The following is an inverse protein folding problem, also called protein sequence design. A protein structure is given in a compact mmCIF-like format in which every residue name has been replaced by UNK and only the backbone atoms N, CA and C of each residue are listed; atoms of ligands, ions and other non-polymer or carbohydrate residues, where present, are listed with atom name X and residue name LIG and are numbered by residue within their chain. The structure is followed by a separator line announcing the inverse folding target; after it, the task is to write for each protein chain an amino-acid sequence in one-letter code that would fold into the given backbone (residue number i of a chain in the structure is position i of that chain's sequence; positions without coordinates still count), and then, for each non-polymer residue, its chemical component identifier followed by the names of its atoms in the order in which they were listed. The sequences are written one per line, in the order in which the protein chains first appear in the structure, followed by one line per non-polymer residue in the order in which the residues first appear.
data_IF_554999723282
#
_entry.id   IF_554999723282
#
_cell.length_a   1.000
_cell.length_b   1.000
_cell.length_c   1.000
_cell.angle_alpha   90.00
_cell.angle_beta   90.00
_cell.angle_gamma   90.00
#
_symmetry.space_group_name_H-M   'P 1'
#
loop_
_entity.id
_entity.type
_entity.pdbx_description
1 polymer ?
#
# COMPACT_ATOMS: atom_id res chain seq x y z
N UNK A 1 16.72 50.41 35.95
CA UNK A 1 17.81 49.44 34.95
C UNK A 1 18.96 48.91 35.13
N UNK A 2 19.27 48.15 35.42
CA UNK A 2 20.78 48.04 35.35
C UNK A 2 21.48 47.03 33.76
N UNK A 3 21.70 48.12 33.28
CA UNK A 3 22.52 47.62 31.74
C UNK A 3 23.98 46.81 31.98
N UNK A 4 24.19 45.56 31.60
CA UNK A 4 25.28 44.83 31.72
C UNK A 4 26.44 45.15 30.89
N UNK A 5 27.44 46.11 31.24
CA UNK A 5 28.33 46.36 30.72
C UNK A 5 29.36 45.23 30.30
N UNK A 6 29.44 44.48 31.18
CA UNK A 6 30.45 43.00 31.02
C UNK A 6 29.07 41.98 30.60
N UNK A 7 29.54 41.43 29.30
CA UNK A 7 28.61 40.08 28.82
C UNK A 7 27.85 40.21 27.56
N UNK A 8 27.53 41.35 26.79
CA UNK A 8 27.22 41.68 25.58
C UNK A 8 27.28 40.93 25.15
N UNK A 9 28.54 40.47 24.56
CA UNK A 9 29.08 39.21 23.49
C UNK A 9 28.42 38.18 24.02
N UNK A 10 27.90 37.26 25.54
CA UNK A 10 27.35 36.19 25.68
C UNK A 10 25.99 36.24 25.67
N UNK A 11 25.68 37.54 25.70
CA UNK A 11 24.26 38.03 25.25
C UNK A 11 23.81 37.72 23.83
N UNK A 12 24.44 38.26 22.95
CA UNK A 12 24.80 38.04 21.47
C UNK A 12 24.65 36.54 20.87
N UNK A 13 25.79 36.08 21.77
CA UNK A 13 25.99 34.55 21.50
C UNK A 13 24.79 33.25 21.51
N UNK A 14 24.07 34.00 23.31
CA UNK A 14 23.03 33.06 23.10
C UNK A 14 21.46 33.76 22.24
N UNK A 15 21.80 34.75 21.79
CA UNK A 15 20.80 35.34 20.34
C UNK A 15 20.82 34.67 19.03
N UNK A 16 22.48 34.42 19.29
CA UNK A 16 22.61 33.74 17.28
C UNK A 16 22.53 32.10 17.95
N UNK A 17 22.87 31.31 19.09
CA UNK A 17 22.51 29.80 18.99
C UNK A 17 20.83 29.61 19.22
N UNK A 18 20.54 30.75 19.90
CA UNK A 18 18.33 30.79 19.74
C UNK A 18 18.36 30.71 18.74
N UNK A 19 18.39 31.77 17.12
CA UNK A 19 18.71 31.71 16.10
C UNK A 19 18.67 30.42 15.43
N UNK A 20 20.03 29.68 15.15
CA UNK A 20 20.53 28.63 15.15
C UNK A 20 19.59 27.28 15.13
N UNK A 21 19.20 26.89 16.64
CA UNK A 21 18.16 26.11 17.05
C UNK A 21 16.68 26.53 16.38
N UNK A 22 16.46 27.92 15.91
CA UNK A 22 15.36 27.95 15.37
C UNK A 22 15.43 27.41 13.50
N UNK A 23 16.41 28.04 13.29
CA UNK A 23 16.92 27.17 12.01
C UNK A 23 16.84 26.09 11.83
N UNK A 24 17.43 25.52 12.86
CA UNK A 24 17.25 23.60 13.15
C UNK A 24 15.98 22.95 13.19
N UNK A 25 15.50 23.67 13.92
CA UNK A 25 13.64 23.07 14.04
C UNK A 25 12.91 23.37 12.75
N UNK A 26 13.12 24.62 12.15
CA UNK A 26 12.20 24.55 11.13
C UNK A 26 12.72 23.46 9.64
N UNK A 27 13.85 22.86 10.17
CA UNK A 27 14.85 22.51 8.64
C UNK A 27 14.41 21.41 8.92
N UNK A 28 14.13 20.91 10.76
CA UNK A 28 13.90 19.36 10.80
C UNK A 28 12.01 18.99 10.47
N UNK A 29 11.44 20.36 10.29
CA UNK A 29 10.06 20.33 10.64
C UNK A 29 9.56 20.23 8.60
N UNK A 30 10.13 20.55 7.84
CA UNK A 30 10.37 20.86 6.21
C UNK A 30 10.67 19.09 5.80
N UNK A 31 11.57 18.37 6.66
CA UNK A 31 11.91 17.16 6.39
C UNK A 31 11.28 16.37 6.65
N UNK A 32 10.36 16.91 8.02
CA UNK A 32 9.48 15.67 8.60
C UNK A 32 8.30 15.43 7.60
N UNK A 33 7.97 16.51 7.26
CA UNK A 33 6.94 17.22 6.20
C UNK A 33 6.82 16.50 5.02
N UNK A 34 8.57 16.69 4.50
CA UNK A 34 9.06 15.91 3.17
C UNK A 34 8.62 14.30 3.53
N UNK A 35 8.97 13.58 4.32
CA UNK A 35 8.32 12.22 4.73
C UNK A 35 7.41 11.77 4.49
N UNK A 36 6.23 12.52 5.44
CA UNK A 36 4.89 12.05 5.51
C UNK A 36 4.45 12.22 4.15
N UNK A 37 4.80 13.32 3.19
CA UNK A 37 4.15 13.46 2.07
C UNK A 37 5.10 12.35 0.74
N UNK A 38 6.23 12.03 1.05
CA UNK A 38 6.82 10.93 0.35
C UNK A 38 5.58 9.46 0.24
N UNK A 39 5.99 9.37 1.74
CA UNK A 39 4.52 8.16 2.06
C UNK A 39 3.34 8.22 1.79
N UNK A 40 2.88 9.47 1.87
CA UNK A 40 1.48 9.18 1.13
C UNK A 40 1.23 8.93 -0.38
N UNK A 41 1.99 9.62 -0.84
CA UNK A 41 2.51 9.06 -2.30
C UNK A 41 2.43 7.51 -2.56
N UNK A 42 3.61 6.92 -2.20
CA UNK A 42 3.75 5.62 -2.10
C UNK A 42 2.49 4.96 -1.68
N UNK A 43 2.20 4.96 -0.64
CA UNK A 43 0.62 4.55 -0.35
C UNK A 43 -0.53 4.47 -1.44
N UNK A 44 -0.71 5.55 -1.95
CA UNK A 44 -1.85 5.89 -3.06
C UNK A 44 -1.04 4.76 -4.22
N UNK A 45 0.37 4.65 -4.59
CA UNK A 45 1.06 4.12 -5.30
C UNK A 45 0.46 2.49 -5.05
N UNK A 46 0.86 2.23 -4.20
CA UNK A 46 0.13 0.68 -3.30
C UNK A 46 -1.29 0.64 -4.07
N UNK A 47 -1.71 1.25 -3.48
CA UNK A 47 -3.66 0.77 -3.62
C UNK A 47 -3.52 0.98 -4.86
N UNK A 48 -3.83 2.13 -6.21
CA UNK A 48 -3.83 1.85 -8.05
C UNK A 48 -3.07 0.34 -8.03
N UNK A 49 -2.00 -0.16 -7.61
CA UNK A 49 -0.92 -1.58 -7.85
C UNK A 49 -1.92 -2.89 -7.85
N UNK A 50 -2.63 -2.58 -6.36
CA UNK A 50 -3.45 -3.51 -5.95
C UNK A 50 -4.61 -3.46 -6.59
N UNK A 51 -5.42 -2.74 -6.62
CA UNK A 51 -6.83 -2.48 -7.60
C UNK A 51 -6.46 -2.93 -8.91
N UNK A 52 -5.28 -2.44 -9.84
CA UNK A 52 -4.80 -3.16 -10.89
C UNK A 52 -5.41 -4.37 -10.86
N UNK A 53 -4.52 -5.35 -9.61
CA UNK A 53 -4.51 -6.55 -9.61
C UNK A 53 -5.88 -7.26 -9.75
N UNK A 54 -6.66 -6.50 -8.80
CA UNK A 54 -7.75 -6.75 -8.23
C UNK A 54 -8.66 -6.69 -9.77
N UNK A 55 -8.46 -5.99 -10.32
CA UNK A 55 -9.46 -5.00 -11.44
C UNK A 55 -9.42 -7.04 -12.62
N UNK A 56 -8.30 -6.92 -12.79
CA UNK A 56 -7.86 -8.32 -13.84
C UNK A 56 -9.05 -9.71 -12.99
N UNK A 57 -8.82 -9.83 -12.17
CA UNK A 57 -9.56 -11.28 -11.65
C UNK A 57 -10.62 -10.79 -11.57
N UNK A 58 -11.29 -9.87 -11.10
CA UNK A 58 -12.78 -9.20 -11.68
C UNK A 58 -13.15 -9.56 -12.85
N UNK A 59 -12.45 -9.41 -13.71
CA UNK A 59 -12.73 -8.81 -14.96
C UNK A 59 -12.78 -10.29 -15.83
N UNK A 60 -11.40 -10.88 -15.64
CA UNK A 60 -11.08 -11.93 -16.71
C UNK A 60 -11.26 -13.38 -15.49
N UNK A 61 -10.08 -13.42 -14.61
CA UNK A 61 -10.04 -14.52 -13.64
C UNK A 61 -11.20 -15.11 -13.20
N UNK A 62 -11.95 -14.52 -12.49
CA UNK A 62 -13.29 -15.17 -11.76
C UNK A 62 -13.87 -15.89 -13.46
N UNK A 63 -14.25 -14.88 -14.49
CA UNK A 63 -14.73 -15.47 -15.81
C UNK A 63 -14.37 -17.29 -16.15
N UNK A 64 -12.97 -16.71 -16.35
CA UNK A 64 -11.98 -18.10 -16.70
C UNK A 64 -12.23 -19.41 -15.59
N UNK A 65 -12.10 -19.06 -14.07
CA UNK A 65 -12.40 -20.17 -13.42
C UNK A 65 -13.48 -20.99 -13.66
N UNK A 66 -14.55 -20.00 -14.08
CA UNK A 66 -15.87 -20.61 -14.33
C UNK A 66 -15.95 -21.57 -15.31
N UNK A 67 -15.37 -21.14 -16.56
CA UNK A 67 -15.63 -21.53 -17.55
C UNK A 67 -14.35 -22.99 -17.64
N UNK A 68 -13.57 -22.65 -17.06
CA UNK A 68 -12.66 -24.29 -16.80
C UNK A 68 -13.69 -25.16 -15.99
N UNK A 69 -14.26 -24.74 -14.83
CA UNK A 69 -14.84 -25.66 -14.01
C UNK A 69 -16.27 -26.10 -15.02
N UNK A 70 -16.51 -25.12 -15.64
CA UNK A 70 -18.24 -25.97 -16.56
C UNK A 70 -17.30 -26.97 -17.51
N UNK A 71 -16.57 -26.92 -18.24
CA UNK A 71 -15.98 -27.15 -19.01
C UNK A 71 -15.43 -28.99 -18.89
N UNK A 72 -14.21 -28.71 -17.42
CA UNK A 72 -14.25 -29.90 -17.10
C UNK A 72 -15.26 -31.04 -16.23
N UNK A 73 -16.77 -30.39 -15.56
CA UNK A 73 -17.30 -31.21 -15.71
C UNK A 73 -18.22 -31.45 -16.44
N UNK A 74 -18.21 -30.95 -17.88
CA UNK A 74 -19.25 -31.26 -18.76
C UNK A 74 -18.39 -32.73 -19.60
N UNK A 75 -17.16 -32.50 -19.41
CA UNK A 75 -16.06 -33.44 -20.08
C UNK A 75 -16.26 -34.81 -19.46
N UNK A 76 -16.10 -34.80 -17.98
CA UNK A 76 -16.03 -35.46 -16.93
C UNK A 76 -16.97 -36.53 -17.49
N UNK A 77 -18.19 -35.65 -16.99
CA UNK A 77 -19.70 -36.53 -17.31
C UNK A 77 -19.79 -37.38 -18.34
N UNK A 78 -19.32 -36.65 -19.49
CA UNK A 78 -19.41 -37.32 -20.51
C UNK A 78 -18.18 -38.74 -21.15
N UNK A 79 -17.68 -38.47 -20.34
CA UNK A 79 -16.48 -39.44 -20.25
C UNK A 79 -15.63 -39.40 -20.70
N UNK A 80 -15.31 -38.26 -21.34
CA UNK A 80 -14.08 -37.50 -22.54
C UNK A 80 -12.84 -37.33 -21.71
N UNK A 81 -12.78 -37.29 -19.81
CA UNK A 81 -11.25 -37.14 -19.36
C UNK A 81 -11.51 -38.12 -18.06
N UNK A 82 -11.06 -38.37 -17.16
CA UNK A 82 -10.39 -39.27 -16.25
C UNK A 82 -10.79 -38.21 -14.89
N UNK A 83 -11.03 -38.99 -13.98
CA UNK A 83 -11.10 -38.07 -12.64
C UNK A 83 -9.93 -37.23 -12.05
N UNK A 84 -8.59 -37.64 -12.84
CA UNK A 84 -7.85 -37.02 -12.39
C UNK A 84 -7.43 -35.59 -13.41
N UNK A 85 -7.70 -36.05 -14.65
CA UNK A 85 -7.74 -34.70 -15.09
C UNK A 85 -8.85 -33.91 -14.89
N UNK A 86 -10.20 -34.15 -14.31
CA UNK A 86 -11.14 -33.58 -13.73
C UNK A 86 -10.68 -32.47 -12.26
N UNK A 87 -10.11 -33.73 -11.65
CA UNK A 87 -9.07 -33.33 -10.40
C UNK A 87 -8.42 -32.02 -10.29
N UNK A 88 -7.26 -32.20 -11.91
CA UNK A 88 -6.80 -30.70 -11.92
C UNK A 88 -7.03 -29.43 -11.98
N UNK A 89 -8.52 -29.39 -13.45
CA UNK A 89 -9.06 -28.72 -13.58
C UNK A 89 -10.00 -28.22 -12.44
N UNK A 90 -10.45 -29.02 -11.37
CA UNK A 90 -10.75 -28.33 -10.65
C UNK A 90 -10.06 -27.30 -9.63
N UNK A 91 -8.86 -27.52 -9.02
CA UNK A 91 -7.64 -27.02 -8.37
C UNK A 91 -7.39 -25.96 -9.18
N UNK A 92 -7.16 -25.81 -10.61
CA UNK A 92 -6.86 -24.47 -11.05
C UNK A 92 -8.14 -23.31 -10.90
N UNK A 93 -9.44 -23.58 -10.79
CA UNK A 93 -9.92 -23.38 -11.03
C UNK A 93 -10.18 -22.75 -9.24
N UNK A 94 -10.05 -23.54 -8.30
CA UNK A 94 -9.96 -22.99 -6.81
C UNK A 94 -8.82 -21.73 -6.72
N UNK A 95 -7.54 -22.27 -7.46
CA UNK A 95 -6.50 -21.42 -7.27
C UNK A 95 -6.81 -19.96 -7.71
N UNK A 96 -7.65 -20.01 -9.09
CA UNK A 96 -7.67 -18.62 -9.23
C UNK A 96 -8.69 -17.51 -8.23
N UNK A 97 -9.91 -18.25 -7.87
CA UNK A 97 -10.68 -17.89 -7.10
C UNK A 97 -9.73 -17.86 -5.77
N UNK A 98 -9.19 -18.22 -5.26
CA UNK A 98 -8.46 -17.91 -4.18
C UNK A 98 -7.33 -16.75 -4.30
N UNK A 99 -6.37 -16.50 -5.04
CA UNK A 99 -6.00 -15.41 -6.01
C UNK A 99 -6.67 -14.43 -6.01
N UNK A 100 -7.86 -14.56 -6.35
CA UNK A 100 -8.69 -13.19 -6.36
C UNK A 100 -8.74 -12.53 -4.55
N UNK A 101 -9.45 -13.50 -4.08
CA UNK A 101 -9.47 -13.43 -2.65
C UNK A 101 -8.07 -12.48 -2.05
N UNK A 102 -7.25 -13.12 -2.31
CA UNK A 102 -5.50 -12.71 -2.19
C UNK A 102 -5.42 -11.07 -2.13
N UNK A 103 -5.56 -10.97 -3.65
CA UNK A 103 -5.67 -9.98 -4.48
C UNK A 103 -6.81 -8.60 -3.56
N UNK A 104 -7.98 -9.70 -3.57
CA UNK A 104 -9.08 -8.15 -2.72
C UNK A 104 -8.19 -7.93 -0.98
N UNK A 105 -7.85 -8.74 -0.43
CA UNK A 105 -7.75 -8.56 0.75
C UNK A 105 -6.67 -7.44 0.61
N UNK A 106 -5.64 -7.97 0.00
CA UNK A 106 -4.27 -7.09 -0.40
C UNK A 106 -4.73 -5.74 -0.63
N UNK A 107 -5.89 -5.07 -1.59
CA UNK A 107 -5.94 -3.78 -2.01
C UNK A 107 -6.95 -3.13 -0.80
N UNK A 108 -7.58 -4.22 0.02
CA UNK A 108 -8.25 -3.67 1.45
C UNK A 108 -7.62 -3.64 2.37
N UNK A 109 -6.22 -3.68 2.99
CA UNK A 109 -5.05 -3.66 3.33
C UNK A 109 -4.31 -2.20 2.81
N UNK A 110 -3.92 -1.86 1.75
CA UNK A 110 -3.75 -0.89 1.00
C UNK A 110 -4.67 0.37 1.24
N UNK A 111 -5.60 0.19 1.05
CA UNK A 111 -6.89 1.12 1.48
C UNK A 111 -6.49 1.91 2.99
N UNK A 112 -6.51 1.03 3.84
CA UNK A 112 -6.27 0.75 5.27
C UNK A 112 -4.90 1.56 5.61
N UNK A 113 -3.84 1.42 5.05
CA UNK A 113 -2.73 2.04 4.99
C UNK A 113 -3.20 3.48 4.67
N UNK A 114 -3.18 3.78 3.67
CA UNK A 114 -3.24 4.89 2.43
C UNK A 114 -4.22 6.02 3.72
N UNK A 115 -5.29 5.28 4.16
CA UNK A 115 -6.59 6.58 4.91
C UNK A 115 -5.52 6.08 6.47
N UNK A 116 -4.83 5.37 6.71
CA UNK A 116 -4.06 6.17 7.99
C UNK A 116 -3.13 7.08 7.69
N UNK A 117 -2.47 7.65 6.80
CA UNK A 117 -1.45 8.00 6.31
C UNK A 117 -2.46 9.53 6.33
N UNK A 118 -3.53 9.69 5.01
CA UNK A 118 -4.00 11.10 5.26
C UNK A 118 -4.72 11.62 6.06
N UNK A 119 -4.80 10.70 6.92
CA UNK A 119 -6.09 11.29 7.98
C UNK A 119 -4.99 11.44 9.24
N UNK A 120 -3.38 11.54 9.38
CA UNK A 120 -2.78 11.78 10.34
C UNK A 120 -2.42 13.39 9.46
#
# INVERSE_FOLDING_TARGET
AAFPLFGAKAYQSKVKVAQADVVLQQKQYEYEAQILNTQKLQMQQEVEKNRSMLSFYESIGLKQADEIMKAASLAYRAGEISFAEFSQFLTQSIDIQKNYLENLNAYNQSIIQYNYYINQ
#
